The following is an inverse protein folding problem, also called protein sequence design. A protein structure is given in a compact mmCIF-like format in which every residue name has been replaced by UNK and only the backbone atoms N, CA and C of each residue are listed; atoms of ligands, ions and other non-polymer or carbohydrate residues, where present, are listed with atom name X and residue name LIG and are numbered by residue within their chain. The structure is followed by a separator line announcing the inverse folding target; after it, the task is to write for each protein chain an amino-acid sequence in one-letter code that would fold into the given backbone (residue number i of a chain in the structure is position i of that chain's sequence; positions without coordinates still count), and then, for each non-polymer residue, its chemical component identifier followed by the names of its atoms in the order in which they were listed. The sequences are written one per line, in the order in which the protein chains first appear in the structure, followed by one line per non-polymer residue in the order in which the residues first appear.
data_IF_921215254553
#
_entry.id   IF_921215254553
#
_cell.length_a   1.000
_cell.length_b   1.000
_cell.length_c   1.000
_cell.angle_alpha   90.00
_cell.angle_beta   90.00
_cell.angle_gamma   90.00
#
_symmetry.space_group_name_H-M   'P 1'
#
loop_
_entity.id
_entity.type
_entity.pdbx_description
1 polymer ?
#
# COMPACT_ATOMS: atom_id res chain seq x y z
N UNK A 1 -0.91 -2.52 -11.03
CA UNK A 1 -0.17 -2.25 -10.16
C UNK A 1 0.62 -3.39 -9.55
N UNK A 2 1.92 -3.09 -8.89
CA UNK A 2 2.56 -3.30 -7.85
C UNK A 2 2.65 -2.59 -6.63
N UNK A 3 2.23 -3.66 -5.28
CA UNK A 3 2.30 -2.80 -4.36
C UNK A 3 3.42 -3.66 -3.05
N UNK A 4 4.25 -2.57 -2.59
CA UNK A 4 5.39 -3.88 -1.61
C UNK A 4 5.33 -2.91 -0.44
N UNK A 5 5.06 -3.57 1.15
CA UNK A 5 6.09 -2.74 2.07
C UNK A 5 7.24 -2.53 2.41
N UNK A 6 7.91 -1.95 3.33
CA UNK A 6 9.37 -2.36 3.46
C UNK A 6 9.37 -2.14 4.97
N UNK A 7 10.58 -2.60 5.93
CA UNK A 7 10.32 -2.26 7.19
C UNK A 7 10.52 -0.96 7.65
N UNK A 8 10.95 -0.03 6.76
CA UNK A 8 11.20 1.18 7.06
C UNK A 8 9.57 1.74 7.31
N UNK A 9 8.51 0.97 7.67
CA UNK A 9 7.22 1.44 7.58
C UNK A 9 6.29 2.29 6.28
N UNK A 10 7.15 2.17 5.30
CA UNK A 10 6.68 2.74 3.93
C UNK A 10 5.70 1.74 3.33
N UNK A 11 4.82 1.88 2.66
CA UNK A 11 3.98 1.16 2.00
C UNK A 11 4.50 2.13 0.19
N UNK A 12 5.13 1.29 -1.07
CA UNK A 12 5.37 1.95 -2.24
C UNK A 12 4.36 1.13 -3.19
N UNK A 13 4.07 1.67 -4.37
CA UNK A 13 2.87 1.73 -5.37
C UNK A 13 3.91 1.92 -6.54
N UNK A 14 3.92 0.61 -7.85
CA UNK A 14 4.40 1.28 -8.72
C UNK A 14 3.36 0.80 -10.09
N UNK A 15 2.89 1.66 -11.24
CA UNK A 15 2.28 1.17 -12.11
C UNK A 15 3.43 1.05 -13.44
N UNK A 16 3.05 -0.42 -13.25
CA UNK A 16 3.76 -1.74 -14.34
C UNK A 16 3.59 -1.52 -15.60
N UNK A 17 2.82 -0.56 -16.18
CA UNK A 17 2.62 -0.91 -17.44
C UNK A 17 3.75 0.46 -18.01
N UNK A 18 3.93 1.39 -16.96
CA UNK A 18 4.99 2.36 -17.02
C UNK A 18 6.32 2.18 -16.50
N UNK A 19 6.10 1.13 -15.49
CA UNK A 19 7.55 1.11 -14.94
C UNK A 19 7.74 2.25 -13.65
N UNK A 20 7.00 2.84 -13.17
CA UNK A 20 7.54 4.01 -12.75
C UNK A 20 6.26 3.99 -11.70
N UNK A 21 6.99 4.49 -10.26
CA UNK A 21 6.78 4.88 -8.90
C UNK A 21 5.38 5.74 -9.24
N UNK A 22 3.92 5.14 -8.65
CA UNK A 22 2.99 5.54 -8.53
C UNK A 22 2.65 6.99 -7.01
N UNK A 23 3.17 8.27 -7.69
CA UNK A 23 3.09 9.06 -6.59
C UNK A 23 3.97 8.95 -5.80
N UNK A 24 4.45 9.53 -4.49
CA UNK A 24 5.71 9.20 -3.06
C UNK A 24 5.24 8.49 -2.48
N UNK A 25 4.62 7.29 -2.53
CA UNK A 25 4.35 5.80 -1.60
C UNK A 25 3.16 6.32 -0.42
N UNK A 26 2.75 5.39 -0.02
CA UNK A 26 1.47 5.57 1.19
C UNK A 26 2.44 5.22 2.11
N UNK A 27 1.90 6.36 2.70
CA UNK A 27 2.70 6.88 4.52
C UNK A 27 1.60 6.94 5.63
N UNK A 28 2.04 6.99 6.51
CA UNK A 28 1.15 7.76 7.62
C UNK A 28 1.56 6.37 8.92
N UNK A 29 2.06 4.73 8.71
CA UNK A 29 2.14 3.76 9.39
C UNK A 29 3.11 4.04 10.18
N UNK A 30 3.31 3.93 11.22
CA UNK A 30 4.50 3.62 12.18
C UNK A 30 5.00 2.33 12.42
N UNK A 31 4.52 1.43 11.85
CA UNK A 31 5.04 -0.12 11.66
C UNK A 31 5.08 -0.51 10.85
N UNK A 32 5.63 -1.43 10.57
CA UNK A 32 5.73 -2.71 9.39
C UNK A 32 4.57 -3.13 8.89
N UNK A 33 4.14 -3.28 7.28
CA UNK A 33 3.07 -3.85 6.98
C UNK A 33 3.49 -5.62 7.12
N UNK A 34 2.73 -6.34 7.98
CA UNK A 34 3.12 -8.18 7.65
C UNK A 34 2.18 -8.51 6.55
N UNK A 35 1.03 -8.12 6.23
CA UNK A 35 0.18 -8.26 4.81
C UNK A 35 -0.20 -7.31 4.42
N UNK A 36 -0.31 -7.51 2.69
CA UNK A 36 -0.89 -6.50 2.01
C UNK A 36 -1.66 -7.11 0.84
N UNK A 37 -2.84 -6.43 0.36
CA UNK A 37 -3.73 -6.37 -0.34
C UNK A 37 -4.25 -5.33 -1.36
N UNK A 38 -4.63 -5.42 -2.37
CA UNK A 38 -4.92 -4.74 -3.24
C UNK A 38 -6.58 -5.47 -3.84
N UNK A 39 -7.33 -4.48 -3.50
CA UNK A 39 -8.72 -4.75 -4.20
C UNK A 39 -10.03 -3.45 -4.76
N UNK A 40 -10.79 -4.36 -5.45
CA UNK A 40 -11.88 -2.86 -5.68
C UNK A 40 -13.00 -2.60 -4.87
N UNK A 41 -13.19 -1.24 -4.43
CA UNK A 41 -14.43 -1.40 -3.60
C UNK A 41 -15.00 -0.14 -4.60
N UNK A 42 -15.81 -0.78 -4.91
CA UNK A 42 -17.14 -0.16 -6.28
C UNK A 42 -16.48 0.41 -7.60
N UNK A 43 -15.23 -0.24 -8.03
CA UNK A 43 -14.88 0.14 -9.12
C UNK A 43 -13.89 1.40 -9.19
N UNK A 44 -13.28 1.17 -7.73
CA UNK A 44 -12.19 2.02 -7.33
C UNK A 44 -11.20 1.32 -6.78
N UNK A 45 -9.94 1.47 -7.70
CA UNK A 45 -8.62 0.90 -6.74
C UNK A 45 -8.33 1.21 -4.96
N UNK A 46 -8.18 0.16 -4.48
CA UNK A 46 -7.93 0.27 -2.49
C UNK A 46 -6.84 -0.52 -2.71
N UNK A 47 -5.65 0.07 -1.53
CA UNK A 47 -4.85 -0.56 -1.17
C UNK A 47 -5.09 -0.75 0.12
N UNK A 48 -5.03 -2.15 1.24
CA UNK A 48 -5.08 -2.07 2.25
C UNK A 48 -3.94 -2.75 2.78
N UNK A 49 -3.44 -2.64 3.98
CA UNK A 49 -2.47 -3.08 4.81
C UNK A 49 -2.55 -3.22 6.23
N UNK A 50 -2.25 -4.87 6.66
CA UNK A 50 -2.29 -5.20 8.32
C UNK A 50 -0.95 -5.41 8.64
N UNK A 51 -1.03 -4.49 9.99
CA UNK A 51 0.30 -4.59 11.19
C UNK A 51 0.43 -5.45 11.96
N UNK A 52 1.91 -5.26 12.66
CA UNK A 52 2.13 -5.93 13.89
C UNK A 52 1.01 -5.83 14.97
N UNK A 53 1.55 -3.94 15.00
CA UNK A 53 0.47 -3.33 16.49
C UNK A 53 -1.22 -3.54 16.24
N UNK A 54 -1.65 -4.57 15.27
CA UNK A 54 -2.84 -4.74 15.24
C UNK A 54 -3.89 -3.27 14.60
N UNK A 55 -2.64 -2.71 13.58
CA UNK A 55 -3.47 -1.51 12.89
C UNK A 55 -3.64 -1.97 11.34
N UNK A 56 -4.90 -1.82 10.74
CA UNK A 56 -5.40 -1.79 9.17
C UNK A 56 -5.18 -0.38 9.03
N UNK A 57 -4.92 -0.11 7.81
CA UNK A 57 -4.52 0.80 6.99
C UNK A 57 -5.21 0.79 5.58
N UNK A 58 -5.87 1.94 4.81
CA UNK A 58 -6.18 1.72 3.62
C UNK A 58 -6.00 2.97 3.16
N UNK A 59 -6.02 2.73 1.61
CA UNK A 59 -5.60 3.83 0.98
C UNK A 59 -6.51 4.19 -0.55
N UNK A 60 -6.44 4.90 -1.20
CA UNK A 60 -7.02 5.39 -2.38
C UNK A 60 -5.85 5.90 -3.30
N UNK A 61 -5.23 5.57 -4.00
CA UNK A 61 -4.11 5.32 -4.96
C UNK A 61 -4.43 6.19 -6.28
#
# INVERSE_FOLDING_TARGET
MAVCGSDDSRIRVWDLSSGQPYGTGLTGPQTAAEAIAIGDLDGRTIVVSGHWDGSIWTWRP
#
